data_IF_399204988109
#
_entry.id   IF_399204988109
#
_cell.length_a   1.000
_cell.length_b   1.000
_cell.length_c   1.000
_cell.angle_alpha   90.00
_cell.angle_beta   90.00
_cell.angle_gamma   90.00
#
_symmetry.space_group_name_H-M   'P 1'
#
loop_
_entity.id
_entity.type
_entity.pdbx_description
1 polymer ?
#
# COMPACT_ATOMS: atom_id res chain seq x y z
N UNK A 1 -3.25 19.88 -39.21
CA UNK A 1 -3.19 19.16 -38.60
C UNK A 1 -2.79 18.19 -37.46
N UNK A 2 -1.28 18.51 -37.07
CA UNK A 2 -0.36 18.63 -36.49
C UNK A 2 -0.45 18.88 -34.87
N UNK A 3 -1.14 20.37 -35.67
CA UNK A 3 -1.44 20.85 -33.93
C UNK A 3 -2.41 19.97 -33.32
N UNK A 4 -3.27 19.65 -33.64
CA UNK A 4 -4.47 19.82 -33.11
C UNK A 4 -4.09 18.11 -32.81
N UNK A 5 -3.12 17.04 -33.66
CA UNK A 5 -2.48 15.83 -32.43
C UNK A 5 -2.07 16.46 -31.20
N UNK A 6 -1.08 17.40 -31.32
CA UNK A 6 -0.40 17.60 -29.86
C UNK A 6 -1.56 18.15 -28.92
N UNK A 7 -2.44 19.19 -29.65
CA UNK A 7 -3.50 19.17 -28.32
C UNK A 7 -4.15 18.11 -27.85
N UNK A 8 -4.79 16.94 -28.71
CA UNK A 8 -5.48 15.87 -27.74
C UNK A 8 -3.94 15.34 -27.26
N UNK A 9 -2.76 14.79 -27.36
CA UNK A 9 -1.67 14.70 -26.53
C UNK A 9 -1.66 15.17 -25.47
N UNK A 10 -1.95 16.29 -25.16
CA UNK A 10 -2.00 17.53 -23.65
C UNK A 10 -3.29 17.23 -22.86
N UNK A 11 -4.01 16.72 -23.58
CA UNK A 11 -5.30 16.59 -22.56
C UNK A 11 -5.47 15.23 -21.74
N UNK A 12 -4.18 14.62 -22.12
CA UNK A 12 -4.21 12.96 -21.33
C UNK A 12 -3.94 13.31 -20.02
N UNK A 13 -2.84 14.66 -20.07
CA UNK A 13 -2.25 14.52 -18.49
C UNK A 13 -3.46 15.15 -17.88
N UNK A 14 -4.73 15.80 -18.09
CA UNK A 14 -5.64 16.65 -17.27
C UNK A 14 -6.51 15.52 -16.23
N UNK A 15 -6.23 13.97 -16.47
CA UNK A 15 -7.01 13.12 -15.73
C UNK A 15 -6.02 12.10 -14.74
N UNK A 16 -5.87 12.55 -13.29
CA UNK A 16 -4.77 12.11 -12.44
C UNK A 16 -5.36 10.44 -12.52
N UNK A 17 -4.80 9.50 -12.52
CA UNK A 17 -4.72 7.87 -12.53
C UNK A 17 -5.06 7.87 -10.94
N UNK A 18 -6.32 7.13 -11.23
CA UNK A 18 -7.00 7.32 -9.07
C UNK A 18 -5.64 5.90 -8.91
N UNK A 19 -5.35 5.94 -7.58
CA UNK A 19 -4.82 5.09 -6.79
C UNK A 19 -5.88 4.08 -6.04
N UNK A 20 -5.92 3.07 -6.36
CA UNK A 20 -6.62 2.01 -5.77
C UNK A 20 -6.50 1.64 -4.39
N UNK A 21 -7.51 2.29 -3.93
CA UNK A 21 -7.67 2.09 -1.68
C UNK A 21 -8.59 0.85 -1.63
N UNK A 22 -8.28 0.55 -0.53
CA UNK A 22 -8.96 -0.39 0.41
C UNK A 22 -9.43 -0.30 1.83
N UNK A 23 -10.41 -0.65 2.44
CA UNK A 23 -10.33 -0.64 3.82
C UNK A 23 -10.68 -2.05 4.29
N UNK A 24 -9.48 -2.07 5.26
CA UNK A 24 -8.99 -3.39 5.54
C UNK A 24 -10.12 -3.68 7.07
N UNK A 25 -10.86 -4.18 6.85
CA UNK A 25 -12.29 -5.00 7.29
C UNK A 25 -11.19 -6.15 8.46
N UNK A 26 -10.56 -6.23 8.34
CA UNK A 26 -9.68 -7.01 9.52
C UNK A 26 -8.75 -7.40 9.36
N UNK A 27 -7.43 -7.68 10.35
CA UNK A 27 -5.83 -8.13 10.54
C UNK A 27 -5.77 -9.05 11.19
N UNK A 28 -5.16 -10.01 10.52
CA UNK A 28 -4.77 -11.29 11.59
C UNK A 28 -3.42 -11.66 11.10
N UNK A 29 -2.58 -11.75 12.23
CA UNK A 29 -1.91 -12.57 12.17
C UNK A 29 -1.23 -13.76 12.52
N UNK A 30 -0.59 -14.89 11.96
CA UNK A 30 -0.31 -16.24 11.83
C UNK A 30 0.41 -16.65 11.98
N UNK A 31 1.34 -17.76 12.09
CA UNK A 31 2.80 -18.23 12.53
C UNK A 31 3.94 -17.25 13.01
N UNK A 32 3.59 -16.20 13.97
CA UNK A 32 4.27 -15.80 14.67
C UNK A 32 4.93 -16.05 15.93
N UNK A 33 6.23 -16.71 16.19
CA UNK A 33 6.77 -17.28 17.19
C UNK A 33 7.66 -15.96 17.94
N UNK A 34 8.60 -15.42 17.30
CA UNK A 34 9.62 -14.48 18.79
C UNK A 34 8.59 -13.28 18.92
N UNK A 35 7.94 -12.02 18.02
CA UNK A 35 7.16 -11.37 18.07
C UNK A 35 5.36 -11.35 18.48
N UNK A 36 4.68 -10.47 19.16
CA UNK A 36 3.56 -10.33 19.46
C UNK A 36 2.98 -10.30 18.16
N UNK A 37 1.64 -10.64 18.05
CA UNK A 37 0.73 -9.93 17.11
C UNK A 37 0.43 -8.67 16.84
N UNK A 38 0.14 -8.18 18.17
CA UNK A 38 0.04 -6.70 18.02
C UNK A 38 1.72 -5.67 17.71
N UNK A 39 2.86 -6.56 17.79
CA UNK A 39 3.80 -5.39 17.56
C UNK A 39 4.09 -6.11 16.03
N UNK A 40 3.75 -6.82 15.02
CA UNK A 40 3.60 -7.21 13.70
C UNK A 40 2.31 -6.47 13.17
N UNK A 41 1.02 -6.16 13.89
CA UNK A 41 0.35 -4.90 12.99
C UNK A 41 -0.03 -3.45 13.06
N UNK A 42 1.26 -3.32 14.50
CA UNK A 42 1.70 -1.95 14.74
C UNK A 42 2.79 -1.99 13.91
N UNK A 43 4.14 -2.34 13.62
CA UNK A 43 5.18 -2.46 12.76
C UNK A 43 4.57 -2.57 11.39
N UNK A 44 3.51 -3.54 10.81
CA UNK A 44 3.35 -3.55 9.37
C UNK A 44 2.20 -1.83 9.10
N UNK A 45 1.95 -1.47 9.84
CA UNK A 45 1.29 -0.30 9.64
C UNK A 45 -0.39 -0.32 9.06
N UNK A 46 -0.74 -1.94 8.91
CA UNK A 46 -1.69 -2.08 8.74
C UNK A 46 -2.83 -2.46 9.76
N UNK A 47 -3.84 -1.24 9.96
CA UNK A 47 -4.83 -1.60 10.66
C UNK A 47 -6.16 -1.62 10.60
N UNK A 48 -6.96 -2.78 11.33
CA UNK A 48 -8.34 -2.54 10.81
C UNK A 48 -8.82 -1.28 11.31
N UNK A 49 -9.95 -1.05 9.92
CA UNK A 49 -10.31 -0.05 9.63
C UNK A 49 -9.61 1.49 9.39
N UNK A 50 -8.59 0.63 8.93
CA UNK A 50 -7.25 1.78 7.98
C UNK A 50 -8.17 1.66 6.69
N UNK A 51 -7.85 2.70 6.02
CA UNK A 51 -7.97 2.95 3.98
C UNK A 51 -6.59 2.99 3.76
N UNK A 52 -5.89 2.20 3.52
CA UNK A 52 -4.90 1.97 2.41
C UNK A 52 -4.88 2.06 1.13
N UNK A 53 -4.01 2.51 0.25
CA UNK A 53 -3.35 1.62 -0.91
C UNK A 53 -2.67 1.06 -1.27
N UNK A 54 -2.67 0.19 -2.16
CA UNK A 54 -1.63 -1.15 -3.05
C UNK A 54 -0.41 -0.51 -2.67
N UNK A 55 0.33 0.78 -2.58
CA UNK A 55 1.40 0.76 -2.01
C UNK A 55 1.84 0.84 -0.49
N UNK A 56 0.71 0.89 0.26
CA UNK A 56 1.04 0.68 1.71
C UNK A 56 1.51 -1.25 1.72
N UNK A 57 1.24 -2.05 0.87
CA UNK A 57 1.46 -3.76 1.05
C UNK A 57 2.80 -3.43 1.18
N UNK A 58 3.57 -3.47 0.37
CA UNK A 58 5.47 -3.63 -0.27
C UNK A 58 5.78 -2.91 0.93
N UNK A 59 5.37 -1.96 1.53
CA UNK A 59 5.83 -1.00 2.55
C UNK A 59 5.71 -1.25 3.63
N UNK A 60 4.52 -2.21 3.71
CA UNK A 60 4.48 -3.19 5.64
C UNK A 60 5.55 -4.32 5.17
N UNK A 61 5.77 -4.81 4.24
CA UNK A 61 6.56 -6.12 4.40
C UNK A 61 7.86 -5.65 4.54
N UNK A 62 8.33 -4.42 4.03
CA UNK A 62 10.04 -3.92 3.92
C UNK A 62 10.00 -3.30 5.61
N UNK A 63 9.22 -2.97 6.20
CA UNK A 63 9.38 -2.67 7.82
C UNK A 63 9.38 -3.60 8.50
N UNK A 64 8.33 -4.99 8.68
CA UNK A 64 8.58 -6.05 9.15
C UNK A 64 10.04 -6.59 8.51
N UNK A 65 10.52 -6.40 7.34
CA UNK A 65 12.23 -7.15 7.05
C UNK A 65 12.74 -6.31 8.18
N UNK A 66 12.64 -4.90 7.94
CA UNK A 66 13.89 -4.08 8.99
C UNK A 66 13.81 -4.56 10.51
N UNK A 67 13.20 -5.40 10.84
CA UNK A 67 12.81 -6.09 11.79
C UNK A 67 14.27 -7.07 12.29
N UNK A 68 14.25 -7.46 11.30
CA UNK A 68 14.98 -8.66 11.48
C UNK A 68 14.90 -10.00 12.00
N UNK A 69 13.43 -10.26 11.87
CA UNK A 69 12.56 -11.41 12.99
C UNK A 69 12.12 -12.34 11.94
N UNK A 70 12.30 -12.62 10.53
CA UNK A 70 12.08 -13.33 9.44
C UNK A 70 13.10 -13.47 8.81
N UNK A 71 13.30 -15.04 8.88
CA UNK A 71 14.03 -15.74 7.68
C UNK A 71 13.46 -15.96 6.17
#
# INVERSE_FOLDING_TARGET
MKKLIYSIYLFTLLFPQSTQEFVLKEVKVEGNVVSSANTIIFTSGLRKGLTVSASEFPRAIKRLWQLGLFD
#
